data_IF_539420095989
#
_entry.id   IF_539420095989
#
_cell.length_a   1.000
_cell.length_b   1.000
_cell.length_c   1.000
_cell.angle_alpha   90.00
_cell.angle_beta   90.00
_cell.angle_gamma   90.00
#
_symmetry.space_group_name_H-M   'P 1'
#
loop_
_entity.id
_entity.type
_entity.pdbx_description
1 polymer ?
#
# COMPACT_ATOMS: atom_id res chain seq x y z
N UNK A 1 -20.54 -41.63 -21.46
CA UNK A 1 -20.65 -40.62 -22.02
C UNK A 1 -21.37 -39.94 -20.68
N UNK A 2 -20.21 -39.14 -19.84
CA UNK A 2 -19.96 -37.71 -20.22
C UNK A 2 -21.18 -36.27 -19.98
N UNK A 3 -20.44 -36.02 -18.73
CA UNK A 3 -20.86 -34.58 -18.40
C UNK A 3 -20.46 -34.61 -16.76
N UNK A 4 -19.00 -34.57 -16.86
CA UNK A 4 -18.21 -33.61 -16.64
C UNK A 4 -18.26 -32.59 -18.20
N UNK A 5 -19.15 -31.31 -16.70
CA UNK A 5 -18.09 -30.21 -17.31
C UNK A 5 -19.23 -29.21 -16.88
N UNK A 6 -18.59 -27.76 -16.14
CA UNK A 6 -19.06 -26.65 -15.30
C UNK A 6 -19.74 -26.65 -14.54
N UNK A 7 -19.62 -26.25 -13.50
CA UNK A 7 -19.63 -25.03 -12.51
C UNK A 7 -18.49 -25.32 -11.34
N UNK A 8 -17.01 -25.76 -11.43
CA UNK A 8 -16.25 -25.59 -10.60
C UNK A 8 -16.06 -23.62 -10.64
N UNK A 9 -16.81 -23.07 -10.31
CA UNK A 9 -16.39 -21.40 -10.36
C UNK A 9 -15.30 -21.70 -9.06
N UNK A 10 -14.20 -21.48 -9.63
CA UNK A 10 -12.75 -21.15 -9.51
C UNK A 10 -13.00 -19.86 -8.18
N UNK A 11 -13.09 -20.32 -7.08
CA UNK A 11 -13.32 -19.33 -5.66
C UNK A 11 -11.42 -18.65 -6.29
N UNK A 12 -11.60 -17.48 -6.88
CA UNK A 12 -10.41 -16.37 -6.84
C UNK A 12 -10.63 -15.90 -5.66
N UNK A 13 -10.87 -16.16 -4.33
CA UNK A 13 -10.62 -15.89 -3.36
C UNK A 13 -8.79 -15.35 -3.53
N UNK A 14 -8.48 -13.87 -4.25
CA UNK A 14 -7.56 -13.68 -4.37
C UNK A 14 -6.77 -14.23 -2.65
N UNK A 15 -5.78 -14.88 -2.90
CA UNK A 15 -4.62 -15.44 -2.42
C UNK A 15 -3.83 -14.50 -1.77
N UNK A 16 -3.78 -12.97 -0.97
CA UNK A 16 -3.23 -12.51 -0.39
C UNK A 16 -2.57 -13.28 0.37
N UNK A 17 -1.09 -12.98 0.20
CA UNK A 17 0.13 -14.12 0.12
C UNK A 17 -0.22 -13.12 2.12
N UNK A 18 -0.17 -14.21 2.77
CA UNK A 18 -0.11 -14.23 4.30
C UNK A 18 2.20 -13.86 4.47
N UNK A 19 2.41 -13.81 3.67
CA UNK A 19 4.17 -13.30 4.19
C UNK A 19 3.97 -11.85 3.56
N UNK A 20 2.89 -11.38 2.50
CA UNK A 20 2.69 -9.79 2.20
C UNK A 20 2.30 -9.50 3.22
N UNK A 21 0.88 -9.91 3.84
CA UNK A 21 -0.07 -9.43 5.01
C UNK A 21 1.17 -9.02 6.17
N UNK A 22 1.60 -10.30 6.50
CA UNK A 22 2.72 -9.80 7.98
C UNK A 22 3.57 -8.96 7.60
N UNK A 23 4.15 -8.47 6.66
CA UNK A 23 5.05 -7.32 5.55
C UNK A 23 4.58 -6.08 6.31
N UNK A 24 3.38 -6.27 5.96
CA UNK A 24 2.56 -4.85 5.62
C UNK A 24 2.50 -4.23 7.17
N UNK A 25 1.53 -5.49 7.79
CA UNK A 25 1.32 -5.08 9.47
C UNK A 25 2.67 -4.67 10.21
N UNK A 26 3.54 -5.50 10.02
CA UNK A 26 5.34 -5.00 10.77
C UNK A 26 5.03 -3.77 10.58
N UNK A 27 5.70 -3.09 9.14
CA UNK A 27 6.03 -2.03 8.53
C UNK A 27 4.24 -1.00 8.83
N UNK A 28 3.18 -1.07 9.38
CA UNK A 28 2.61 -0.38 10.16
C UNK A 28 2.76 -0.27 11.64
N UNK A 29 2.69 -1.27 11.73
CA UNK A 29 3.30 -1.40 13.46
C UNK A 29 4.40 -0.37 14.02
N UNK A 30 6.02 -0.61 12.59
CA UNK A 30 6.97 0.53 13.04
C UNK A 30 6.59 1.55 13.08
N UNK A 31 5.70 2.08 11.81
CA UNK A 31 5.76 3.66 11.48
C UNK A 31 4.89 4.16 12.18
N UNK A 32 3.70 3.46 12.86
CA UNK A 32 3.44 3.92 14.36
C UNK A 32 4.25 4.24 15.58
N UNK A 33 4.98 3.37 15.45
CA UNK A 33 6.11 3.15 16.73
C UNK A 33 6.70 4.97 16.85
N UNK A 34 7.42 4.73 15.53
CA UNK A 34 8.22 5.88 15.11
C UNK A 34 7.52 7.36 15.34
N UNK A 35 6.23 7.21 15.13
CA UNK A 35 5.15 8.67 15.12
C UNK A 35 4.83 8.79 16.77
N UNK A 36 4.44 7.71 17.19
CA UNK A 36 4.85 7.97 19.15
C UNK A 36 6.01 8.51 19.56
N UNK A 37 7.18 8.06 19.32
CA UNK A 37 8.20 8.62 19.63
C UNK A 37 8.58 9.95 18.66
N UNK A 38 8.41 9.66 17.72
CA UNK A 38 8.72 11.71 17.18
C UNK A 38 7.18 12.09 16.38
N UNK A 39 6.31 12.65 17.18
CA UNK A 39 5.01 12.78 17.00
C UNK A 39 5.04 13.77 15.47
N UNK A 40 3.72 13.26 14.57
CA UNK A 40 3.69 14.33 13.63
C UNK A 40 5.06 13.32 12.40
N UNK A 41 5.99 12.69 12.36
CA UNK A 41 6.90 11.58 11.14
C UNK A 41 5.79 11.26 10.56
N UNK A 42 4.69 10.65 10.43
CA UNK A 42 4.09 9.98 9.38
C UNK A 42 3.14 11.21 8.69
N UNK A 43 3.20 12.46 9.29
CA UNK A 43 2.51 13.43 8.62
C UNK A 43 3.58 14.53 7.83
N UNK A 44 5.07 14.24 8.48
CA UNK A 44 6.18 14.55 7.31
C UNK A 44 6.60 14.00 6.01
N UNK A 45 6.45 12.86 6.32
CA UNK A 45 6.09 11.80 5.51
C UNK A 45 5.36 11.60 4.48
N UNK A 46 3.77 11.92 4.48
CA UNK A 46 2.64 11.97 3.38
C UNK A 46 2.94 13.49 2.40
N UNK A 47 3.65 14.63 3.74
CA UNK A 47 4.13 15.90 3.10
C UNK A 47 5.03 15.68 1.81
N UNK A 48 6.33 15.11 2.36
CA UNK A 48 7.09 14.94 1.74
C UNK A 48 7.45 13.80 -0.11
N UNK A 49 6.22 12.72 0.70
CA UNK A 49 5.51 11.66 -0.77
C UNK A 49 4.72 12.57 -2.15
N UNK A 50 4.06 13.81 -1.21
CA UNK A 50 3.01 14.77 -1.84
C UNK A 50 3.91 15.53 -2.98
N UNK A 51 4.66 16.56 -2.45
CA UNK A 51 5.48 17.06 -2.76
C UNK A 51 6.61 16.51 -3.67
N UNK A 52 7.00 15.56 -3.38
CA UNK A 52 7.93 14.17 -4.41
C UNK A 52 7.12 13.78 -5.80
N UNK A 53 5.84 13.57 -5.48
CA UNK A 53 5.01 13.36 -6.70
C UNK A 53 4.21 14.34 -7.72
N UNK A 54 4.18 15.64 -6.91
CA UNK A 54 4.03 17.14 -8.12
C UNK A 54 4.98 17.13 -8.31
N UNK A 55 6.55 17.50 -8.02
CA UNK A 55 7.60 17.41 -9.00
C UNK A 55 8.09 17.02 -9.82
N UNK A 56 7.15 15.95 -10.14
CA UNK A 56 7.35 15.08 -11.20
C UNK A 56 7.67 15.62 -12.67
N UNK A 57 8.75 15.02 -13.73
CA UNK A 57 8.86 16.28 -14.81
C UNK A 57 7.83 15.31 -15.95
N UNK A 58 7.26 16.18 -16.48
CA UNK A 58 5.80 16.19 -17.40
C UNK A 58 6.13 15.11 -18.43
N UNK A 59 7.78 14.61 -18.85
CA UNK A 59 8.35 13.66 -19.40
C UNK A 59 8.72 12.51 -18.78
N UNK A 60 8.09 11.62 -18.23
CA UNK A 60 8.96 10.64 -17.26
C UNK A 60 8.63 9.33 -18.22
N UNK A 61 9.39 8.58 -18.15
CA UNK A 61 9.00 7.25 -18.56
C UNK A 61 8.78 6.60 -17.60
N UNK A 62 7.91 6.05 -18.04
CA UNK A 62 7.03 4.91 -16.78
C UNK A 62 5.96 5.48 -15.61
N UNK A 63 5.90 6.74 -16.02
CA UNK A 63 5.11 8.19 -15.35
C UNK A 63 3.84 7.08 -14.05
N UNK A 64 2.80 6.41 -15.18
CA UNK A 64 1.96 5.66 -14.59
C UNK A 64 2.44 4.81 -13.34
N UNK A 65 3.09 4.05 -13.62
CA UNK A 65 3.90 3.09 -12.80
C UNK A 65 4.17 4.09 -11.48
N UNK A 66 4.81 4.93 -11.80
CA UNK A 66 5.50 6.00 -10.55
C UNK A 66 4.55 6.37 -9.96
N UNK A 67 3.67 7.38 -10.47
CA UNK A 67 2.41 7.45 -9.89
C UNK A 67 1.05 6.33 -9.01
N UNK A 68 1.60 5.27 -9.55
CA UNK A 68 0.81 3.82 -8.71
C UNK A 68 1.58 3.88 -7.40
N UNK A 69 3.04 3.66 -7.12
CA UNK A 69 3.96 3.68 -6.14
C UNK A 69 3.66 4.92 -5.18
N UNK A 70 3.28 5.82 -5.47
CA UNK A 70 3.00 7.18 -4.68
C UNK A 70 1.70 7.11 -4.31
N UNK A 71 0.82 6.57 -5.00
CA UNK A 71 -0.57 6.20 -4.82
C UNK A 71 -0.45 5.34 -3.33
N UNK A 72 -0.35 4.19 -4.02
CA UNK A 72 -0.26 2.54 -2.96
C UNK A 72 0.78 3.39 -1.60
N UNK A 73 2.36 4.24 -1.58
CA UNK A 73 2.88 4.97 -0.76
C UNK A 73 2.19 5.48 0.56
N UNK A 74 1.42 6.43 -0.19
CA UNK A 74 0.26 7.17 0.44
C UNK A 74 -1.05 6.66 1.59
N UNK A 75 -1.52 5.58 0.60
CA UNK A 75 -2.59 4.84 1.55
C UNK A 75 -1.79 4.02 2.39
N UNK A 76 -0.80 3.29 2.26
CA UNK A 76 0.09 2.63 3.47
C UNK A 76 0.31 4.11 4.79
N UNK A 77 0.71 4.92 4.63
CA UNK A 77 1.11 6.52 5.18
C UNK A 77 -0.30 6.74 6.10
N UNK A 78 -1.35 6.87 5.45
CA UNK A 78 -2.67 6.94 5.61
C UNK A 78 -3.31 5.72 7.22
N UNK A 79 -2.78 4.85 6.46
CA UNK A 79 -3.60 3.22 7.20
C UNK A 79 -2.66 3.61 8.30
N UNK A 80 -1.38 3.94 8.84
CA UNK A 80 -0.68 3.94 9.82
C UNK A 80 -0.93 4.53 10.45
N UNK A 81 -1.03 5.77 9.89
CA UNK A 81 -1.80 7.45 10.79
C UNK A 81 -3.08 7.09 11.57
N UNK A 82 -3.93 6.30 10.80
CA UNK A 82 -5.13 5.82 11.40
C UNK A 82 -4.67 4.60 12.82
N UNK A 83 -4.64 5.61 14.28
CA UNK A 83 -4.40 4.67 15.57
C UNK A 83 -5.39 3.54 15.26
N UNK A 84 -5.18 2.15 15.17
CA UNK A 84 -6.13 1.04 15.58
C UNK A 84 -5.67 0.52 16.58
N UNK A 85 -6.54 1.30 17.74
CA UNK A 85 -6.61 1.55 19.11
C UNK A 85 -7.56 -0.39 19.33
#
# INVERSE_FOLDING_TARGET
MSNELMNNTDNHSANRDARTDAALYLLTVLLQRLDDDQPGLIAGLQSGVRADQAALPVELENRTHIEAVFAETIKLLDRAAQQIN
#
